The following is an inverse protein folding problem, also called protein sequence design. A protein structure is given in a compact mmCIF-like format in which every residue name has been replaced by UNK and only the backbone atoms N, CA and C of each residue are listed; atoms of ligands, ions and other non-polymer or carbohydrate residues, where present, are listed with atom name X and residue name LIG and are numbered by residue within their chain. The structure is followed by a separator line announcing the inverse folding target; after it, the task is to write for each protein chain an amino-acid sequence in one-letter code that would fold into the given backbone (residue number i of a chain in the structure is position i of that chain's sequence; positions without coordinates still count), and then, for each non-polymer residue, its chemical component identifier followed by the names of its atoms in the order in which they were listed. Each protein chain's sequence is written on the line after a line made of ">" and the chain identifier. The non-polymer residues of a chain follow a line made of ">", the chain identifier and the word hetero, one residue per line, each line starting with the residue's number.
data_IF_500067740471
#
_entry.id   IF_500067740471
#
_cell.length_a   1.000
_cell.length_b   1.000
_cell.length_c   1.000
_cell.angle_alpha   90.00
_cell.angle_beta   90.00
_cell.angle_gamma   90.00
#
_symmetry.space_group_name_H-M   'P 1'
#
loop_
_entity.id
_entity.type
_entity.pdbx_description
1 polymer ?
#
# COMPACT_ATOMS: atom_id res chain seq x y z
N UNK A 1 -20.81 -7.50 10.33
CA UNK A 1 -20.72 -7.88 9.13
C UNK A 1 -19.70 -8.25 8.89
N UNK A 2 -19.50 -9.59 8.63
CA UNK A 2 -17.76 -10.17 8.71
C UNK A 2 -17.08 -10.33 7.07
N UNK A 3 -16.50 -9.22 7.09
CA UNK A 3 -15.96 -9.47 5.32
C UNK A 3 -15.16 -10.18 5.14
N UNK A 4 -14.83 -11.24 6.04
CA UNK A 4 -13.58 -12.34 5.50
C UNK A 4 -14.01 -13.71 6.06
N UNK A 5 -13.55 -14.50 5.41
CA UNK A 5 -14.34 -15.62 6.24
C UNK A 5 -12.58 -16.12 6.97
N UNK A 6 -11.64 -15.35 6.91
CA UNK A 6 -10.68 -15.82 8.23
C UNK A 6 -9.89 -14.26 7.89
N UNK A 7 -9.94 -13.48 8.95
CA UNK A 7 -9.35 -12.12 8.70
C UNK A 7 -7.93 -12.48 8.72
N UNK A 8 -7.19 -11.22 8.36
CA UNK A 8 -5.85 -11.45 8.79
C UNK A 8 -5.40 -11.62 9.85
N UNK A 9 -4.54 -12.28 10.41
CA UNK A 9 -3.88 -12.53 11.47
C UNK A 9 -3.20 -10.87 12.43
N UNK A 10 -2.23 -9.91 11.29
CA UNK A 10 -1.88 -9.28 12.24
C UNK A 10 -2.38 -8.64 10.59
N UNK A 11 -2.66 -7.07 10.90
CA UNK A 11 -2.72 -5.40 9.92
C UNK A 11 -1.09 -5.89 9.40
N UNK A 12 0.22 -5.82 9.89
CA UNK A 12 1.17 -5.59 9.11
C UNK A 12 1.27 -6.80 8.19
N UNK A 13 0.29 -8.00 8.24
CA UNK A 13 -0.20 -8.86 6.91
C UNK A 13 -0.85 -8.12 6.01
N UNK A 14 -0.86 -7.22 6.00
CA UNK A 14 -2.31 -6.16 5.09
C UNK A 14 -1.12 -5.28 3.96
N UNK A 15 -1.43 -5.49 3.06
CA UNK A 15 -0.73 -4.59 1.64
C UNK A 15 -1.87 -3.79 1.43
N UNK A 16 -1.82 -2.72 1.41
CA UNK A 16 -2.66 -1.27 0.65
C UNK A 16 -2.24 -0.34 -0.26
N UNK A 17 -3.20 -0.58 -1.26
CA UNK A 17 -2.83 0.58 -2.36
C UNK A 17 -3.48 1.64 -2.60
N UNK A 18 -2.86 3.00 -2.22
CA UNK A 18 -3.53 4.00 -2.25
C UNK A 18 -3.24 4.98 -2.95
N UNK A 19 -4.55 5.84 -3.58
CA UNK A 19 -3.69 7.13 -4.50
C UNK A 19 -3.60 8.12 -3.38
N UNK A 20 -4.07 8.55 -2.18
CA UNK A 20 -3.95 9.62 -1.62
C UNK A 20 -3.29 9.78 -0.19
N UNK A 21 -2.79 11.24 0.20
CA UNK A 21 -2.11 11.10 1.15
C UNK A 21 -2.85 10.49 2.47
N UNK A 22 -4.09 10.96 2.51
CA UNK A 22 -5.01 10.77 3.99
C UNK A 22 -5.04 8.87 3.94
N UNK A 23 -5.50 8.17 2.85
CA UNK A 23 -5.38 7.19 2.79
C UNK A 23 -4.08 6.09 3.49
N UNK A 24 -3.03 6.66 2.59
CA UNK A 24 -1.68 6.35 3.21
C UNK A 24 -1.94 6.54 5.14
N UNK A 25 -1.94 8.11 5.52
CA UNK A 25 -2.04 7.84 6.65
C UNK A 25 -2.55 7.14 7.46
N UNK A 26 -3.98 6.65 6.91
CA UNK A 26 -4.78 6.24 7.47
C UNK A 26 -4.13 4.39 7.70
N UNK A 27 -3.69 4.04 6.27
CA UNK A 27 -3.14 2.59 5.91
C UNK A 27 -1.92 2.83 7.47
N UNK A 28 -0.92 3.24 7.00
CA UNK A 28 0.12 3.43 7.98
C UNK A 28 -0.39 3.39 9.63
N UNK A 29 -1.37 4.10 10.34
CA UNK A 29 -1.71 4.45 11.45
C UNK A 29 -2.59 3.17 11.54
N UNK A 30 -3.28 2.28 11.41
CA UNK A 30 -3.39 0.86 11.04
C UNK A 30 -2.66 -0.27 10.98
N UNK A 31 -1.36 0.20 11.37
CA UNK A 31 -0.29 -0.66 10.96
C UNK A 31 -0.20 -1.80 9.70
N UNK A 32 -0.30 -1.65 8.68
CA UNK A 32 -0.56 -2.07 7.45
C UNK A 32 -0.03 -1.63 6.58
N UNK A 33 0.47 -2.33 5.64
CA UNK A 33 1.55 -1.84 4.64
C UNK A 33 1.10 -1.14 3.39
N UNK A 34 2.09 0.19 3.03
CA UNK A 34 1.16 0.64 1.80
C UNK A 34 1.92 1.06 0.91
N UNK A 35 1.19 1.01 -0.71
CA UNK A 35 2.11 1.17 -1.82
C UNK A 35 1.33 2.17 -2.15
N UNK A 36 2.37 3.41 -2.48
CA UNK A 36 1.21 4.70 -3.01
C UNK A 36 1.22 4.53 -4.33
N UNK A 37 0.34 5.22 -5.15
CA UNK A 37 0.41 5.65 -6.70
C UNK A 37 -0.53 6.59 -6.97
N UNK A 38 0.41 7.63 -5.93
CA UNK A 38 -0.10 8.83 -6.00
C UNK A 38 -0.54 9.70 -7.36
N UNK A 39 -1.28 10.31 -7.93
CA UNK A 39 -1.31 11.85 -8.68
C UNK A 39 -0.27 12.19 -8.77
N UNK A 40 0.48 12.63 -10.23
CA UNK A 40 1.79 13.32 -10.18
C UNK A 40 1.62 14.91 -9.49
N UNK A 41 0.78 15.45 -9.69
CA UNK A 41 0.85 16.13 -8.35
C UNK A 41 0.50 16.29 -7.45
N UNK A 42 0.30 15.27 -6.52
CA UNK A 42 0.29 14.99 -5.14
C UNK A 42 1.87 14.26 -4.75
N UNK A 43 2.55 13.86 -6.13
CA UNK A 43 3.98 12.69 -5.83
C UNK A 43 5.10 13.49 -4.57
N UNK A 44 5.03 14.73 -4.79
CA UNK A 44 6.25 15.04 -4.04
C UNK A 44 5.88 15.51 -2.83
N UNK A 45 4.75 15.65 -2.04
CA UNK A 45 4.28 16.10 -0.63
C UNK A 45 4.18 13.90 -0.16
N UNK A 46 3.84 12.85 -0.86
CA UNK A 46 3.60 11.48 -0.93
C UNK A 46 4.93 10.81 -0.48
N UNK A 47 6.70 11.46 -1.00
CA UNK A 47 7.77 11.13 -0.76
C UNK A 47 8.07 11.47 0.88
N UNK A 48 6.76 12.15 1.59
CA UNK A 48 7.48 12.67 2.80
C UNK A 48 6.32 11.72 3.77
N UNK A 49 6.24 10.65 2.95
CA UNK A 49 5.43 9.73 4.25
C UNK A 49 5.94 8.39 4.42
N UNK A 50 5.85 8.10 5.48
CA UNK A 50 6.71 6.89 5.56
C UNK A 50 5.67 5.10 5.00
N UNK A 51 5.76 5.34 3.59
CA UNK A 51 4.80 4.54 2.95
C UNK A 51 5.98 3.21 2.48
N UNK A 52 5.53 1.92 2.48
CA UNK A 52 6.71 1.30 1.91
C UNK A 52 7.03 1.45 0.62
N UNK A 53 6.21 1.54 -0.19
CA UNK A 53 6.83 2.29 -1.73
C UNK A 53 6.09 3.33 -2.62
N UNK A 54 6.35 3.88 -3.20
CA UNK A 54 5.64 4.98 -3.98
C UNK A 54 6.00 4.63 -5.52
N UNK A 55 4.82 4.23 -6.14
CA UNK A 55 4.95 4.27 -7.79
C UNK A 55 4.76 4.93 -8.32
N UNK A 56 4.91 5.30 -9.97
CA UNK A 56 4.16 5.81 -10.98
C UNK A 56 2.84 5.69 -11.05
N UNK A 57 2.99 3.86 -11.21
CA UNK A 57 1.61 3.27 -12.18
C UNK A 57 1.88 1.88 -11.24
N UNK A 58 0.50 1.44 -11.21
CA UNK A 58 0.56 -0.19 -10.53
C UNK A 58 1.05 -1.09 -11.62
N UNK A 59 1.67 -0.89 -12.52
CA UNK A 59 2.43 -1.62 -13.84
C UNK A 59 4.03 -1.75 -13.04
N UNK A 60 4.45 -0.73 -12.60
CA UNK A 60 5.66 -0.88 -11.76
C UNK A 60 5.53 -1.59 -10.69
N UNK A 61 4.47 -2.11 -9.86
CA UNK A 61 4.74 -3.07 -8.81
C UNK A 61 5.22 -4.36 -9.02
N UNK A 62 6.09 -5.12 -8.30
CA UNK A 62 6.48 -6.24 -7.99
C UNK A 62 6.21 -6.71 -6.72
N UNK A 63 5.19 -7.98 -7.23
CA UNK A 63 4.73 -8.45 -5.96
C UNK A 63 5.82 -9.26 -5.01
N UNK A 64 6.76 -9.86 -5.53
CA UNK A 64 8.01 -10.58 -5.01
C UNK A 64 9.16 -9.90 -3.75
N UNK A 65 8.06 -8.47 -4.06
CA UNK A 65 9.13 -7.48 -2.77
C UNK A 65 8.70 -7.40 -1.57
N UNK A 66 7.01 -7.91 -1.50
CA UNK A 66 6.11 -8.41 -0.30
C UNK A 66 5.96 -9.53 0.30
N UNK A 67 7.00 -10.84 -0.30
CA UNK A 67 6.68 -11.80 -0.56
C UNK A 67 5.43 -12.82 -1.29
N UNK A 68 4.66 -11.98 -2.45
CA UNK A 68 3.92 -12.46 -2.96
C UNK A 68 5.02 -13.48 -4.35
N UNK A 69 3.77 -14.32 -4.98
CA UNK A 69 4.34 -14.57 -6.56
C UNK A 69 4.59 -13.64 -7.06
N UNK A 70 5.27 -13.33 -8.52
CA UNK A 70 5.54 -12.42 -9.26
C UNK A 70 4.79 -13.01 -10.61
N UNK A 71 4.71 -11.61 -11.06
CA UNK A 71 4.06 -11.61 -12.15
C UNK A 71 4.47 -12.40 -13.59
N UNK A 72 3.34 -12.87 -14.76
CA UNK A 72 4.04 -14.01 -15.71
C UNK A 72 5.28 -13.16 -16.64
#
# INVERSE_FOLDING_TARGET
>A
MQKFPVPPADPSHVLVFEDSPNGAQAAIAAGMLCVMVPDPALRQRSHTLSVAKVLSSLEEFKPEEFGLPPFD
#
